data_IF_816994213954
#
_entry.id   IF_816994213954
#
_cell.length_a   1.000
_cell.length_b   1.000
_cell.length_c   1.000
_cell.angle_alpha   90.00
_cell.angle_beta   90.00
_cell.angle_gamma   90.00
#
_symmetry.space_group_name_H-M   'P 1'
#
loop_
_entity.id
_entity.type
_entity.pdbx_description
1 polymer ?
#
# COMPACT_ATOMS: atom_id res chain seq x y z
N UNK A 1 -14.11 9.75 5.43
CA UNK A 1 -13.63 8.61 6.38
C UNK A 1 -12.42 8.34 6.26
N UNK A 2 -11.55 8.22 7.22
CA UNK A 2 -10.10 8.12 7.58
C UNK A 2 -9.78 6.60 7.53
N UNK A 3 -8.60 5.88 6.96
CA UNK A 3 -8.58 4.76 6.45
C UNK A 3 -8.29 3.73 7.82
N UNK A 4 -8.32 2.87 8.06
CA UNK A 4 -7.99 2.00 9.42
C UNK A 4 -6.88 1.34 9.12
N UNK A 5 -6.92 0.74 7.78
CA UNK A 5 -5.18 0.36 7.05
C UNK A 5 -3.52 1.47 7.30
N UNK A 6 -4.05 2.97 6.94
CA UNK A 6 -3.13 3.93 6.87
C UNK A 6 -3.33 4.39 8.15
N UNK A 7 -3.93 4.36 9.02
CA UNK A 7 -3.59 4.91 10.98
C UNK A 7 -3.03 3.77 11.67
N UNK A 8 -3.29 2.19 10.95
CA UNK A 8 -2.45 1.39 11.97
C UNK A 8 -0.61 1.57 11.66
N UNK A 9 -0.85 1.69 10.02
CA UNK A 9 0.38 1.82 9.79
C UNK A 9 1.29 2.96 9.85
N UNK A 10 0.25 4.18 10.18
CA UNK A 10 1.62 5.19 10.52
C UNK A 10 1.83 4.93 12.31
N UNK A 11 0.51 5.18 12.81
CA UNK A 11 0.95 4.14 14.10
C UNK A 11 2.67 3.14 14.22
N UNK A 12 2.64 1.78 13.26
CA UNK A 12 3.51 1.24 13.51
C UNK A 12 4.59 1.90 13.08
N UNK A 13 4.80 2.86 11.66
CA UNK A 13 6.05 3.33 11.46
C UNK A 13 6.55 4.56 12.98
N UNK A 14 5.38 4.95 13.74
CA UNK A 14 5.76 6.28 14.42
C UNK A 14 6.94 4.88 15.55
N UNK A 15 6.24 4.12 15.64
CA UNK A 15 6.48 2.66 16.75
C UNK A 15 7.98 2.49 16.56
N UNK A 16 8.40 2.30 15.17
CA UNK A 16 9.67 2.05 14.28
C UNK A 16 10.76 3.14 14.96
N UNK A 17 9.97 4.14 14.14
CA UNK A 17 10.94 5.16 14.40
C UNK A 17 11.40 5.70 15.54
N UNK A 18 10.42 5.58 17.07
CA UNK A 18 10.85 5.55 18.28
C UNK A 18 12.01 4.16 19.07
N UNK A 19 11.42 3.32 18.58
CA UNK A 19 12.08 2.23 18.83
C UNK A 19 13.92 2.76 17.87
N UNK A 20 13.53 2.78 16.81
CA UNK A 20 15.33 2.70 16.19
C UNK A 20 16.04 4.54 17.07
N UNK A 21 15.08 5.01 18.04
CA UNK A 21 16.60 5.76 18.33
C UNK A 21 16.95 5.74 19.52
N UNK A 22 16.54 4.28 20.44
CA UNK A 22 16.46 3.55 21.76
C UNK A 22 17.98 3.30 21.65
N UNK A 23 18.57 3.26 22.85
CA UNK A 23 19.79 3.69 22.93
C UNK A 23 20.21 1.67 22.95
N UNK A 24 19.21 0.94 23.45
CA UNK A 24 19.96 -0.17 23.39
C UNK A 24 19.19 -0.69 21.64
N UNK A 25 18.98 -0.19 21.17
CA UNK A 25 18.59 -0.79 19.78
C UNK A 25 19.66 -0.39 18.83
N UNK A 26 20.48 0.66 19.35
CA UNK A 26 21.87 1.23 18.91
C UNK A 26 22.71 0.64 19.02
N UNK A 27 22.85 -0.17 20.44
CA UNK A 27 24.01 -0.61 20.81
C UNK A 27 24.77 -2.14 20.50
N UNK A 28 26.09 -1.70 20.26
CA UNK A 28 26.76 -3.05 19.86
C UNK A 28 27.24 -4.19 20.01
N UNK A 29 25.87 -4.37 21.30
CA UNK A 29 26.11 -5.74 21.85
C UNK A 29 24.77 -6.87 21.33
N UNK A 30 25.04 -8.00 21.59
CA UNK A 30 24.29 -9.05 21.55
C UNK A 30 22.49 -8.59 21.50
N UNK A 31 22.45 -7.64 22.43
CA UNK A 31 20.75 -7.76 23.22
C UNK A 31 20.43 -6.33 21.78
N UNK A 32 21.35 -5.66 21.86
CA UNK A 32 21.15 -4.64 20.51
C UNK A 32 20.78 -5.46 18.94
N UNK A 33 21.79 -6.61 19.14
CA UNK A 33 21.57 -6.89 17.83
C UNK A 33 19.91 -8.37 17.62
N UNK A 34 19.81 -8.49 18.83
CA UNK A 34 18.65 -9.01 18.98
C UNK A 34 17.92 -7.88 18.52
N UNK A 35 17.09 -7.02 19.16
CA UNK A 35 16.37 -5.81 19.25
C UNK A 35 15.89 -5.74 17.63
N UNK A 36 17.14 -5.23 16.84
CA UNK A 36 17.63 -4.98 15.39
C UNK A 36 16.97 -5.99 14.63
N UNK A 37 17.44 -7.23 14.59
CA UNK A 37 16.42 -8.22 14.17
C UNK A 37 15.18 -8.69 14.20
N UNK A 38 14.22 -8.39 15.53
CA UNK A 38 13.14 -8.27 16.20
C UNK A 38 12.53 -7.23 15.00
N UNK A 39 12.97 -5.60 14.66
CA UNK A 39 12.61 -4.65 14.23
C UNK A 39 12.53 -4.37 12.99
N UNK A 40 13.64 -5.55 12.18
CA UNK A 40 13.76 -5.84 10.94
C UNK A 40 12.60 -6.76 10.60
N UNK A 41 12.37 -7.70 11.14
CA UNK A 41 11.63 -8.52 10.61
C UNK A 41 9.89 -7.44 10.95
N UNK A 42 9.58 -7.30 11.93
CA UNK A 42 8.52 -6.06 12.17
C UNK A 42 8.35 -5.01 10.91
N UNK A 43 9.56 -4.23 10.77
CA UNK A 43 9.45 -3.52 9.63
C UNK A 43 8.58 -4.09 7.81
N UNK A 44 9.04 -5.47 7.81
CA UNK A 44 8.37 -5.98 6.79
C UNK A 44 7.06 -6.36 7.06
N UNK A 45 6.88 -6.85 7.98
CA UNK A 45 5.20 -7.25 8.52
C UNK A 45 4.46 -6.62 8.66
N UNK A 46 4.80 -5.33 8.42
CA UNK A 46 4.06 -3.69 8.77
C UNK A 46 3.77 -3.43 7.38
N UNK A 47 4.59 -3.73 6.54
CA UNK A 47 4.45 -3.38 5.12
C UNK A 47 3.38 -4.52 4.11
N UNK A 48 3.47 -5.92 4.53
CA UNK A 48 2.70 -7.00 4.30
C UNK A 48 1.00 -6.37 4.97
N UNK A 49 1.25 -6.17 6.07
CA UNK A 49 -0.65 -6.29 7.06
C UNK A 49 -0.90 -5.23 6.19
N UNK A 50 -0.17 -3.77 6.14
CA UNK A 50 -0.68 -2.98 5.27
C UNK A 50 -1.17 -3.27 4.04
N UNK A 51 -0.59 -3.88 3.36
CA UNK A 51 -1.13 -3.96 2.08
C UNK A 51 -2.59 -4.98 2.00
N UNK A 52 -2.09 -5.89 3.02
CA UNK A 52 -3.59 -7.06 3.46
C UNK A 52 -4.58 -5.52 3.51
N UNK A 53 -4.28 -5.23 4.48
CA UNK A 53 -5.64 -4.76 5.28
C UNK A 53 -5.74 -3.60 4.16
N UNK A 54 -5.46 -3.29 3.11
CA UNK A 54 -5.51 -1.83 1.92
C UNK A 54 -6.32 -2.40 1.33
N UNK A 55 -5.89 -3.81 0.68
CA UNK A 55 -6.74 -4.87 0.20
C UNK A 55 -8.31 -5.09 -0.29
N UNK A 56 -8.00 -4.87 1.73
CA UNK A 56 -9.88 -5.08 2.04
C UNK A 56 -10.42 -4.20 2.27
N UNK A 57 -10.06 -2.80 2.37
CA UNK A 57 -10.78 -2.06 2.28
C UNK A 57 -11.42 -1.61 0.73
N UNK A 58 -10.12 -1.85 0.15
CA UNK A 58 -10.65 -1.37 -1.18
C UNK A 58 -11.57 -2.16 -1.91
N UNK A 59 -11.55 -3.64 -1.68
CA UNK A 59 -12.59 -4.75 -1.89
C UNK A 59 -13.85 -4.23 -1.53
N UNK A 60 -14.07 -3.64 -0.30
CA UNK A 60 -15.71 -3.04 0.37
C UNK A 60 -15.55 -2.30 -0.65
N UNK A 61 -14.40 -0.78 -0.86
CA UNK A 61 -15.19 0.19 -1.74
C UNK A 61 -15.70 0.14 -2.92
N UNK A 62 -14.82 -1.22 -3.73
CA UNK A 62 -15.27 -1.72 -5.12
C UNK A 62 -16.61 -2.26 -5.12
N UNK A 63 -17.00 -3.27 -4.31
CA UNK A 63 -18.19 -3.83 -3.98
C UNK A 63 -19.55 -2.85 -3.81
N UNK A 64 -19.01 -1.80 -3.35
CA UNK A 64 -20.43 -0.30 -2.94
C UNK A 64 -20.44 -0.17 -4.27
N UNK A 65 -20.32 -0.54 -5.72
CA UNK A 65 -20.48 -0.17 -6.55
C UNK A 65 -21.53 -0.73 -7.06
N UNK A 66 -22.12 -0.40 -8.92
CA UNK A 66 -22.69 -0.77 -9.37
C UNK A 66 -22.64 -2.12 -10.65
N UNK A 67 -21.54 -2.15 -10.00
CA UNK A 67 -20.45 -3.21 -11.31
C UNK A 67 -21.21 -4.67 -11.11
N UNK A 68 -21.34 -5.39 -12.34
CA UNK A 68 -21.92 -6.56 -11.86
C UNK A 68 -20.39 -7.25 -12.92
N UNK A 69 -20.39 -8.47 -12.40
CA UNK A 69 -18.93 -9.54 -12.50
C UNK A 69 -19.16 -9.66 -13.86
N UNK A 70 -20.11 -10.02 -14.62
CA UNK A 70 -20.29 -10.45 -16.21
C UNK A 70 -19.96 -9.04 -17.02
N UNK A 71 -20.16 -7.75 -16.91
CA UNK A 71 -19.47 -6.37 -17.09
C UNK A 71 -18.35 -5.93 -16.99
N UNK A 72 -17.23 -6.75 -16.48
CA UNK A 72 -16.10 -6.61 -16.54
C UNK A 72 -15.63 -7.67 -18.00
N UNK A 73 -14.28 -6.83 -18.77
CA UNK A 73 -13.97 -7.80 -19.74
C UNK A 73 -13.64 -9.36 -19.54
N UNK A 74 -14.05 -10.09 -19.91
CA UNK A 74 -13.97 -12.01 -20.04
C UNK A 74 -12.21 -12.38 -19.45
N UNK A 75 -11.10 -11.77 -19.95
CA UNK A 75 -10.03 -11.50 -19.77
C UNK A 75 -8.92 -11.43 -18.02
N UNK A 76 -10.70 -9.89 -17.76
CA UNK A 76 -10.15 -9.67 -16.43
C UNK A 76 -11.33 -10.93 -15.40
N UNK A 77 -12.16 -10.95 -15.72
CA UNK A 77 -13.31 -12.14 -15.25
C UNK A 77 -12.30 -13.43 -15.04
N UNK A 78 -11.86 -14.11 -16.02
CA UNK A 78 -11.33 -15.47 -15.93
C UNK A 78 -9.91 -15.02 -14.87
N UNK A 79 -9.24 -13.61 -14.87
CA UNK A 79 -7.81 -13.96 -14.52
C UNK A 79 -8.73 -13.40 -13.02
N UNK A 80 -9.26 -12.99 -12.71
CA UNK A 80 -9.52 -12.78 -10.83
C UNK A 80 -10.42 -14.38 -10.49
N UNK A 81 -11.25 -14.67 -11.11
CA UNK A 81 -11.19 -16.03 -11.07
C UNK A 81 -10.71 -17.23 -10.67
N UNK A 82 -9.58 -17.20 -11.49
CA UNK A 82 -8.37 -18.07 -11.33
C UNK A 82 -7.23 -17.61 -9.89
N UNK A 83 -7.21 -16.56 -9.96
CA UNK A 83 -6.44 -16.07 -8.89
C UNK A 83 -6.91 -16.21 -7.38
N UNK A 84 -8.18 -15.58 -8.23
CA UNK A 84 -9.18 -16.32 -6.33
C UNK A 84 -8.32 -17.71 -5.87
N UNK A 85 -9.17 -18.66 -7.15
CA UNK A 85 -8.64 -19.88 -6.67
C UNK A 85 -7.33 -20.69 -6.02
N UNK A 86 -6.40 -19.79 -6.85
CA UNK A 86 -5.44 -20.08 -6.56
C UNK A 86 -4.89 -19.73 -4.96
N UNK A 87 -5.29 -18.61 -5.04
CA UNK A 87 -5.22 -17.72 -3.72
C UNK A 87 -5.89 -18.89 -2.24
N UNK A 88 -7.01 -19.02 -2.83
CA UNK A 88 -8.13 -19.50 -1.96
C UNK A 88 -7.31 -21.50 -1.23
N UNK A 89 -7.32 -21.93 -2.56
CA UNK A 89 -6.28 -23.33 -2.38
C UNK A 89 -5.07 -23.04 -1.50
N UNK A 90 -4.29 -22.14 -1.52
CA UNK A 90 -3.42 -21.64 -0.67
C UNK A 90 -3.68 -21.78 0.57
N UNK A 91 -4.53 -20.62 0.84
CA UNK A 91 -4.77 -20.12 2.52
C UNK A 91 -5.59 -21.53 2.68
N UNK A 92 -6.55 -22.71 2.13
CA UNK A 92 -6.93 -23.32 2.79
C UNK A 92 -6.17 -24.47 3.57
N UNK A 93 -5.02 -24.92 2.73
CA UNK A 93 -4.26 -25.74 3.15
C UNK A 93 -3.45 -25.10 4.28
N UNK A 94 -3.40 -24.20 4.81
CA UNK A 94 -3.05 -23.37 5.88
C UNK A 94 -3.75 -23.11 7.30
N UNK A 95 -5.05 -23.02 6.76
CA UNK A 95 -6.50 -23.25 8.12
C UNK A 95 -6.52 -23.83 8.94
N UNK A 96 -6.50 -24.23 10.15
CA UNK A 96 -7.38 -25.19 11.16
C UNK A 96 -8.15 -25.45 10.58
N UNK A 97 -8.80 -27.15 10.68
CA UNK A 97 -10.13 -27.21 10.25
C UNK A 97 -11.41 -26.74 10.63
N UNK A 98 -11.59 -26.51 11.62
CA UNK A 98 -12.63 -25.46 12.73
C UNK A 98 -12.63 -24.54 11.37
N UNK A 99 -11.71 -23.40 10.71
CA UNK A 99 -12.42 -22.23 10.08
C UNK A 99 -12.31 -22.63 8.48
N UNK A 100 -12.28 -23.98 8.07
CA UNK A 100 -12.01 -24.14 6.37
C UNK A 100 -14.00 -24.10 5.82
N UNK A 101 -14.34 -24.50 6.64
CA UNK A 101 -15.99 -24.22 6.20
C UNK A 101 -16.47 -23.05 5.98
N UNK A 102 -16.22 -22.46 6.86
CA UNK A 102 -16.53 -20.22 6.99
C UNK A 102 -15.72 -19.85 5.72
N UNK A 103 -14.52 -20.24 5.92
CA UNK A 103 -13.39 -19.72 4.41
C UNK A 103 -14.26 -19.98 3.62
N UNK A 104 -14.58 -20.95 3.26
CA UNK A 104 -15.38 -21.77 1.66
C UNK A 104 -16.25 -21.13 1.38
N UNK A 105 -17.41 -20.73 2.14
CA UNK A 105 -18.54 -20.68 2.05
C UNK A 105 -18.05 -18.98 1.95
N UNK A 106 -17.35 -18.28 2.34
CA UNK A 106 -17.08 -16.71 2.09
C UNK A 106 -16.13 -16.90 0.98
N UNK A 107 -15.42 -17.92 0.06
CA UNK A 107 -14.89 -18.03 -0.94
C UNK A 107 -16.02 -18.16 -2.05
N UNK A 108 -17.29 -19.51 -1.64
CA UNK A 108 -18.18 -19.45 -2.82
C UNK A 108 -19.20 -18.42 -2.36
N UNK A 109 -19.41 -17.12 -1.85
CA UNK A 109 -20.00 -16.04 -1.65
C UNK A 109 -19.15 -15.57 -3.34
N UNK A 110 -18.18 -15.60 -3.13
CA UNK A 110 -17.89 -14.19 -4.36
C UNK A 110 -17.77 -14.72 -5.96
N UNK A 111 -17.95 -16.67 -5.79
CA UNK A 111 -17.49 -17.02 -7.24
C UNK A 111 -19.05 -17.23 -7.43
N UNK A 112 -19.80 -17.30 -6.98
CA UNK A 112 -21.47 -16.85 -7.01
C UNK A 112 -21.93 -15.86 -7.73
N UNK A 113 -20.97 -14.97 -7.10
CA UNK A 113 -21.34 -13.52 -7.60
C UNK A 113 -20.82 -13.22 -9.18
N UNK A 114 -20.06 -14.32 -9.95
CA UNK A 114 -19.93 -14.14 -11.32
C UNK A 114 -21.28 -13.94 -12.09
N UNK A 115 -22.21 -14.33 -11.45
CA UNK A 115 -23.49 -13.84 -12.02
C UNK A 115 -24.41 -12.90 -11.64
N UNK A 116 -24.05 -11.85 -11.23
CA UNK A 116 -24.51 -11.19 -10.39
C UNK A 116 -23.96 -9.82 -9.82
N UNK A 117 -24.51 -8.99 -9.12
CA UNK A 117 -23.41 -7.94 -8.56
C UNK A 117 -22.05 -8.24 -8.01
N UNK A 118 -20.89 -7.43 -8.58
CA UNK A 118 -19.68 -7.72 -8.04
C UNK A 118 -19.56 -7.78 -6.32
N UNK A 119 -19.24 -8.64 -6.11
CA UNK A 119 -18.66 -9.17 -4.63
C UNK A 119 -17.09 -9.73 -4.73
N UNK A 120 -16.13 -9.11 -5.30
CA UNK A 120 -14.53 -9.47 -5.40
C UNK A 120 -14.39 -9.78 -3.66
N UNK A 121 -13.60 -11.02 -3.95
CA UNK A 121 -13.52 -11.30 -2.73
C UNK A 121 -11.89 -10.42 -2.51
N UNK A 122 -11.26 -9.90 -1.46
CA UNK A 122 -9.99 -9.61 -0.98
C UNK A 122 -8.78 -10.18 -1.64
N UNK A 123 -9.23 -11.58 -1.44
CA UNK A 123 -8.37 -12.74 -2.14
C UNK A 123 -7.76 -12.56 -3.57
N UNK A 124 -8.83 -11.87 -4.42
CA UNK A 124 -8.84 -11.94 -5.80
C UNK A 124 -7.09 -10.92 -6.00
N UNK A 125 -6.48 -10.09 -5.11
CA UNK A 125 -5.73 -8.81 -4.87
C UNK A 125 -5.00 -9.46 -3.73
N UNK A 126 -4.42 -10.73 -3.24
CA UNK A 126 -3.85 -11.05 -2.34
C UNK A 126 -2.91 -12.10 -2.88
N UNK A 127 -1.52 -12.43 -2.39
CA UNK A 127 -1.20 -13.89 -2.63
C UNK A 127 -0.87 -14.74 -2.61
N UNK A 128 -0.32 -15.98 -2.91
CA UNK A 128 -0.74 -17.68 -2.47
C UNK A 128 0.33 -18.02 -1.23
N UNK A 129 1.30 -17.02 -1.05
CA UNK A 129 2.50 -17.21 -0.21
C UNK A 129 2.52 -16.88 1.02
N UNK A 130 3.27 -17.24 2.18
CA UNK A 130 2.51 -16.94 3.79
C UNK A 130 3.28 -15.95 3.82
N UNK A 131 4.43 -15.20 3.07
CA UNK A 131 4.70 -13.82 2.81
C UNK A 131 4.55 -13.25 1.34
N UNK A 132 4.55 -11.82 1.55
CA UNK A 132 4.43 -11.25 0.26
C UNK A 132 6.45 -11.47 -0.57
N UNK A 133 6.24 -11.88 -1.50
CA UNK A 133 7.94 -10.97 -2.19
C UNK A 133 7.57 -10.27 -3.24
N UNK A 134 8.80 -9.61 -3.50
CA UNK A 134 8.82 -8.49 -5.03
C UNK A 134 7.84 -9.07 -6.26
N UNK A 135 8.06 -10.25 -6.65
CA UNK A 135 6.99 -10.31 -7.16
C UNK A 135 5.38 -10.68 -7.39
N UNK A 136 4.83 -10.79 -6.46
CA UNK A 136 3.71 -10.91 -5.67
C UNK A 136 3.58 -9.61 -5.86
N UNK A 137 4.01 -8.34 -4.98
CA UNK A 137 3.86 -7.01 -5.09
C UNK A 137 3.76 -6.51 -6.04
N UNK A 138 4.53 -6.74 -7.15
CA UNK A 138 4.50 -6.38 -8.96
C UNK A 138 3.22 -7.23 -9.20
N UNK A 139 2.88 -7.97 -8.83
CA UNK A 139 1.73 -8.86 -9.79
C UNK A 139 0.33 -8.39 -9.16
N UNK A 140 0.38 -7.93 -7.79
CA UNK A 140 -0.43 -7.05 -7.17
C UNK A 140 -1.03 -5.76 -8.23
N UNK A 141 0.19 -4.58 -8.08
CA UNK A 141 -0.01 -2.99 -9.17
C UNK A 141 -0.31 -3.72 -10.71
N UNK A 142 -0.18 -4.94 -10.98
CA UNK A 142 -0.73 -5.31 -12.77
C UNK A 142 -2.36 -5.21 -12.47
N UNK A 143 -2.88 -5.77 -11.16
CA UNK A 143 -4.28 -5.70 -11.05
C UNK A 143 -4.70 -4.54 -11.10
N UNK A 144 -4.28 -3.66 -10.80
CA UNK A 144 -4.43 -2.04 -10.52
C UNK A 144 -3.83 -1.58 -11.85
N UNK A 145 -3.76 -2.59 -12.60
CA UNK A 145 -3.65 -1.83 -13.97
C UNK A 145 -2.25 -0.84 -14.46
N UNK A 146 -1.20 -0.98 -13.64
CA UNK A 146 -0.16 -0.29 -13.62
C UNK A 146 0.83 -1.90 -14.37
N UNK A 147 1.06 -1.64 -15.46
CA UNK A 147 1.53 -2.67 -15.93
C UNK A 147 2.90 -2.66 -16.52
N UNK A 148 3.99 -2.29 -15.66
CA UNK A 148 5.42 -1.75 -15.43
C UNK A 148 5.39 -0.91 -14.02
N UNK A 149 5.15 -2.10 -13.18
CA UNK A 149 5.52 -1.67 -11.62
C UNK A 149 6.75 -0.77 -10.83
N UNK A 150 7.84 -1.57 -11.49
CA UNK A 150 8.60 -1.08 -11.22
C UNK A 150 9.19 0.89 -11.07
N UNK A 151 8.84 1.00 -12.89
CA UNK A 151 8.97 2.18 -13.23
C UNK A 151 8.26 2.83 -12.81
N UNK A 152 6.87 2.49 -12.86
CA UNK A 152 5.98 3.40 -12.33
C UNK A 152 5.98 3.74 -10.70
N UNK A 153 6.47 3.11 -9.65
CA UNK A 153 6.80 3.16 -8.44
C UNK A 153 8.05 4.42 -8.56
N UNK A 154 9.26 4.67 -9.43
CA UNK A 154 10.25 5.15 -9.56
C UNK A 154 9.74 6.53 -10.01
N UNK A 155 9.20 6.31 -10.70
CA UNK A 155 8.47 7.96 -11.17
C UNK A 155 7.59 8.22 -10.09
N UNK A 156 6.61 7.66 -9.05
CA UNK A 156 6.01 8.22 -8.28
C UNK A 156 6.68 8.57 -6.99
N UNK A 157 7.51 7.80 -6.79
CA UNK A 157 8.35 8.10 -5.42
C UNK A 157 9.33 9.27 -5.88
N UNK A 158 9.93 9.34 -6.66
CA UNK A 158 10.37 10.76 -7.49
C UNK A 158 9.81 11.83 -6.74
N UNK A 159 9.15 11.37 -7.66
CA UNK A 159 7.46 12.60 -7.23
C UNK A 159 6.84 13.17 -5.90
N UNK A 160 7.37 12.34 -5.65
CA UNK A 160 6.69 12.17 -3.88
C UNK A 160 8.21 12.71 -2.89
N UNK A 161 9.20 12.65 -3.90
CA UNK A 161 11.00 13.49 -2.72
C UNK A 161 11.38 12.04 -2.49
N UNK A 162 10.91 10.67 -2.28
CA UNK A 162 11.49 9.80 -1.27
C UNK A 162 12.81 9.38 -2.30
N UNK A 163 13.76 9.12 -1.42
CA UNK A 163 15.42 8.40 -1.79
C UNK A 163 15.29 7.68 -3.17
N UNK A 164 15.78 7.77 -3.67
CA UNK A 164 16.23 7.51 -5.15
C UNK A 164 16.92 5.74 -4.86
N UNK A 165 16.29 4.82 -5.59
CA UNK A 165 17.23 3.78 -5.64
C UNK A 165 16.06 2.72 -6.95
N UNK A 166 16.42 1.39 -6.92
CA UNK A 166 16.10 0.01 -7.83
C UNK A 166 14.96 -0.11 -7.27
N UNK A 167 13.09 0.17 -7.16
CA UNK A 167 12.44 -0.39 -6.03
C UNK A 167 12.48 -2.15 -6.14
N UNK A 168 12.79 -2.72 -7.42
CA UNK A 168 12.62 -3.68 -7.53
C UNK A 168 13.97 -4.61 -6.77
N UNK A 169 15.07 -4.09 -6.62
CA UNK A 169 16.45 -4.75 -5.72
C UNK A 169 15.91 -4.12 -4.48
N UNK A 170 15.43 -3.20 -3.97
CA UNK A 170 15.28 -2.87 -2.47
C UNK A 170 14.26 -3.38 -2.02
N UNK A 171 13.46 -4.00 -2.70
CA UNK A 171 12.08 -5.28 -1.88
C UNK A 171 12.61 -6.10 -1.87
N UNK A 172 12.93 -6.81 -3.27
CA UNK A 172 13.73 -8.03 -2.73
C UNK A 172 15.22 -8.19 -1.70
N UNK A 173 16.16 -7.49 -1.45
CA UNK A 173 16.72 -6.99 -0.32
C UNK A 173 16.35 -7.12 1.03
N UNK A 174 14.96 -6.02 1.20
CA UNK A 174 14.01 -6.02 2.32
C UNK A 174 13.68 -7.27 2.39
N UNK A 175 12.84 -7.93 1.93
CA UNK A 175 12.58 -9.10 2.34
C UNK A 175 13.90 -10.44 2.69
N UNK A 176 14.80 -10.79 2.07
CA UNK A 176 15.94 -11.25 1.99
C UNK A 176 16.73 -10.68 3.05
N UNK A 177 16.44 -9.53 3.86
CA UNK A 177 16.92 -9.06 5.17
C UNK A 177 16.17 -9.70 6.48
N UNK A 178 14.25 -9.94 5.90
CA UNK A 178 13.71 -9.99 6.79
C UNK A 178 13.64 -11.36 7.52
N UNK A 179 13.88 -12.56 6.08
CA UNK A 179 14.14 -13.91 6.16
C UNK A 179 15.39 -14.30 6.70
N UNK A 180 16.47 -13.71 6.74
CA UNK A 180 17.81 -14.27 7.70
C UNK A 180 17.88 -13.30 8.84
N UNK A 181 16.81 -12.58 9.22
CA UNK A 181 16.52 -11.59 10.86
C UNK A 181 15.82 -13.08 11.57
N UNK A 182 14.54 -13.50 10.80
CA UNK A 182 13.95 -14.26 11.56
C UNK A 182 14.29 -16.08 11.58
N UNK A 183 15.26 -16.71 10.95
CA UNK A 183 15.50 -17.46 10.91
C UNK A 183 17.36 -18.09 11.70
N UNK A 184 17.98 -16.92 10.94
CA UNK A 184 19.45 -17.13 11.18
C UNK A 184 19.88 -16.32 12.57
N UNK A 185 20.17 -17.19 13.49
CA UNK A 185 20.44 -16.66 14.93
C UNK A 185 21.89 -16.32 15.61
N UNK A 186 22.40 -16.02 13.82
CA UNK A 186 23.64 -15.95 14.13
C UNK A 186 24.05 -14.38 12.78
N UNK A 187 22.69 -13.86 12.46
CA UNK A 187 22.87 -13.21 11.75
C UNK A 187 22.24 -11.55 12.03
N UNK A 188 23.71 -10.62 11.38
CA UNK A 188 23.43 -9.52 12.16
C UNK A 188 22.86 -8.23 11.64
N UNK A 189 21.69 -7.54 11.95
CA UNK A 189 21.36 -6.30 11.53
C UNK A 189 21.84 -5.19 12.02
N UNK A 190 22.26 -4.49 10.70
CA UNK A 190 23.32 -3.07 11.06
C UNK A 190 21.94 -1.91 11.50
N UNK A 191 22.99 -1.51 12.48
CA UNK A 191 21.47 -0.05 13.07
C UNK A 191 21.38 1.04 11.88
N UNK A 192 22.25 1.12 10.98
CA UNK A 192 21.29 2.27 10.28
C UNK A 192 20.81 1.03 9.00
N UNK A 193 20.28 0.04 9.32
CA UNK A 193 19.25 -0.82 8.21
C UNK A 193 17.84 0.00 8.78
N UNK A 194 17.49 -0.33 10.01
CA UNK A 194 16.04 -0.01 11.01
C UNK A 194 15.40 1.77 9.99
N UNK A 195 16.46 2.61 9.94
CA UNK A 195 15.96 4.11 9.21
C UNK A 195 15.37 3.44 7.88
N UNK A 196 16.64 2.66 7.44
CA UNK A 196 16.32 2.46 5.96
C UNK A 196 14.87 1.60 6.11
N UNK A 197 14.77 1.02 6.45
CA UNK A 197 13.86 -0.29 6.55
C UNK A 197 12.25 1.11 6.37
N UNK A 198 12.17 1.77 7.33
CA UNK A 198 11.50 2.69 7.65
C UNK A 198 11.08 3.46 6.30
N UNK A 199 11.64 4.17 6.03
CA UNK A 199 11.90 4.54 3.97
C UNK A 199 11.64 3.70 3.22
N UNK A 200 11.65 2.36 3.20
CA UNK A 200 11.21 1.26 2.40
C UNK A 200 9.67 1.01 2.38
N UNK A 201 9.40 0.96 3.65
CA UNK A 201 8.19 0.73 4.00
C UNK A 201 7.26 2.00 3.82
N UNK A 202 7.89 3.03 3.74
CA UNK A 202 7.16 4.49 3.23
C UNK A 202 6.58 4.59 2.08
N UNK A 203 8.19 4.02 1.28
CA UNK A 203 8.27 4.19 -0.38
C UNK A 203 6.75 2.94 -1.07
N UNK A 204 7.43 1.82 -0.68
CA UNK A 204 5.98 0.84 -1.00
C UNK A 204 4.80 0.86 -0.52
N UNK A 205 4.39 1.02 0.97
CA UNK A 205 2.94 1.89 1.48
C UNK A 205 2.43 2.86 0.95
N UNK A 206 3.19 3.81 0.18
CA UNK A 206 2.57 4.99 -0.42
C UNK A 206 1.98 4.66 -2.04
N UNK A 207 3.22 4.09 -2.63
CA UNK A 207 2.98 3.88 -3.88
C UNK A 207 2.03 2.71 -4.22
N UNK A 208 2.01 1.32 -3.31
CA UNK A 208 1.22 0.98 -3.27
C UNK A 208 -0.68 1.71 -3.25
N UNK A 209 -1.19 2.32 -2.27
CA UNK A 209 -1.93 2.84 -2.16
C UNK A 209 -2.09 3.84 -3.04
N UNK A 210 -1.53 4.68 -3.26
CA UNK A 210 -1.83 5.54 -4.57
C UNK A 210 -2.15 4.36 -5.57
N UNK A 211 -1.60 3.80 -6.10
CA UNK A 211 -2.52 3.59 -7.27
C UNK A 211 -3.49 2.24 -7.30
N UNK A 212 -3.84 1.66 -5.97
CA UNK A 212 -4.77 0.84 -5.79
C UNK A 212 -5.85 1.52 -5.63
N UNK A 213 -5.61 2.68 -4.92
CA UNK A 213 -6.95 3.68 -4.28
C UNK A 213 -7.15 4.10 -5.69
N UNK A 214 -6.70 4.97 -6.39
CA UNK A 214 -7.22 5.71 -7.81
C UNK A 214 -7.33 4.53 -8.54
N UNK A 215 -6.80 3.20 -9.03
CA UNK A 215 -7.67 2.93 -9.64
C UNK A 215 -8.87 2.05 -9.30
N UNK A 216 -9.28 2.01 -7.99
CA UNK A 216 -10.41 1.42 -7.26
C UNK A 216 -11.62 2.11 -7.53
N UNK A 217 -11.36 3.56 -8.10
CA UNK A 217 -12.61 4.66 -8.35
C UNK A 217 -13.20 4.01 -9.83
N UNK A 218 -12.65 4.03 -10.88
CA UNK A 218 -12.76 3.73 -12.21
C UNK A 218 -13.52 2.47 -12.03
N UNK A 219 -13.00 1.38 -11.53
CA UNK A 219 -13.35 -0.10 -11.50
C UNK A 219 -14.43 -0.05 -10.46
N UNK A 220 -14.80 0.42 -9.54
CA UNK A 220 -16.32 0.26 -9.04
C UNK A 220 -17.32 1.05 -9.61
N UNK A 221 -16.80 1.98 -10.35
CA UNK A 221 -17.85 2.60 -11.86
C UNK A 221 -17.83 1.88 -13.49
N UNK A 222 -17.27 0.70 -13.63
CA UNK A 222 -17.23 0.14 -14.73
C UNK A 222 -16.38 1.16 -15.61
N UNK A 223 -15.60 1.98 -15.33
CA UNK A 223 -15.41 2.61 -16.50
C UNK A 223 -14.66 2.13 -17.80
N UNK A 224 -14.78 2.32 -18.96
CA UNK A 224 -14.40 1.65 -20.18
C UNK A 224 -12.76 1.91 -20.15
N UNK A 225 -12.68 3.27 -20.53
CA UNK A 225 -11.23 3.78 -20.64
C UNK A 225 -10.03 2.96 -19.35
N UNK A 226 -10.55 2.73 -18.18
CA UNK A 226 -9.63 2.07 -17.13
C UNK A 226 -9.73 0.80 -17.36
N UNK A 227 -10.54 -0.06 -17.89
CA UNK A 227 -11.21 -1.72 -18.15
C UNK A 227 -10.66 -2.11 -19.34
N UNK A 228 -10.34 -1.28 -20.28
CA UNK A 228 -9.79 -1.44 -21.83
C UNK A 228 -8.00 -1.00 -21.93
N UNK A 229 -7.64 -0.43 -20.37
CA UNK A 229 -6.36 0.16 -20.55
C UNK A 229 -5.36 -0.73 -19.52
N UNK A 230 -4.50 -1.65 -19.71
CA UNK A 230 -3.84 -2.18 -18.53
C UNK A 230 -3.00 -1.32 -17.83
N UNK A 231 -2.50 -0.43 -18.55
CA UNK A 231 -1.43 0.79 -17.89
C UNK A 231 -1.98 1.77 -17.62
N UNK A 232 -3.34 1.82 -17.08
CA UNK A 232 -4.14 3.05 -16.85
C UNK A 232 -3.73 4.31 -15.69
N UNK A 233 -3.51 3.62 -15.02
CA UNK A 233 -3.43 3.99 -13.59
C UNK A 233 -1.77 4.60 -13.38
N UNK A 234 -0.69 4.16 -14.00
CA UNK A 234 0.43 4.83 -14.30
C UNK A 234 0.61 6.34 -14.21
N UNK A 235 -0.04 6.73 -15.37
CA UNK A 235 -0.65 7.88 -15.90
C UNK A 235 -1.32 8.73 -15.01
N UNK A 236 -2.15 8.19 -14.18
CA UNK A 236 -3.18 8.84 -14.09
C UNK A 236 -3.06 9.54 -12.54
N UNK A 237 -2.30 9.13 -11.65
CA UNK A 237 -2.06 9.69 -9.94
C UNK A 237 -1.49 10.43 -10.29
N UNK A 238 -2.55 12.08 -10.31
CA UNK A 238 -2.29 13.52 -9.31
C UNK A 238 -1.60 13.41 -7.95
N UNK A 239 -1.05 14.32 -8.16
CA UNK A 239 -0.37 14.94 -6.60
C UNK A 239 -0.96 15.62 -5.94
N UNK A 240 -1.52 16.00 -4.50
CA UNK A 240 -1.65 17.47 -3.80
C UNK A 240 -1.15 17.40 -2.47
N UNK A 241 -0.35 18.52 -2.41
CA UNK A 241 0.75 18.51 -1.00
C UNK A 241 0.54 19.65 0.04
N UNK A 242 0.46 19.44 0.89
CA UNK A 242 0.38 19.99 2.00
C UNK A 242 1.66 20.10 2.52
N UNK A 243 2.57 21.35 2.58
CA UNK A 243 3.69 21.74 2.96
C UNK A 243 3.64 21.98 4.54
N UNK A 244 3.98 21.79 5.14
CA UNK A 244 4.70 22.26 6.88
C UNK A 244 5.67 23.61 6.34
N UNK A 245 5.77 24.70 6.83
CA UNK A 245 6.38 26.09 6.92
C UNK A 245 6.52 26.34 8.42
N UNK A 246 7.69 27.04 8.88
CA UNK A 246 8.35 27.86 10.18
C UNK A 246 6.97 28.01 10.82
N UNK A 247 6.20 28.51 10.49
CA UNK A 247 5.04 29.55 10.57
C UNK A 247 3.40 28.93 10.41
N UNK A 248 3.47 28.25 9.36
CA UNK A 248 2.37 27.95 8.77
C UNK A 248 2.44 26.66 7.77
N UNK A 249 1.34 26.01 7.51
CA UNK A 249 1.18 24.76 6.35
C UNK A 249 0.36 25.91 5.25
N UNK A 250 0.74 25.08 3.77
CA UNK A 250 1.06 25.89 2.63
C UNK A 250 0.47 24.19 1.49
N UNK A 251 -1.18 24.43 0.74
CA UNK A 251 -1.33 23.71 0.10
C UNK A 251 -0.09 23.87 -1.15
N UNK A 252 0.15 22.78 -2.12
CA UNK A 252 0.30 23.27 -3.35
C UNK A 252 -0.20 22.19 -4.62
N UNK A 253 -0.41 22.33 -5.51
CA UNK A 253 -0.64 21.54 -6.33
C UNK A 253 0.53 20.83 -6.78
N UNK A 254 0.55 19.88 -7.74
CA UNK A 254 1.83 18.88 -8.24
C UNK A 254 2.90 19.96 -8.84
N UNK A 255 2.18 20.55 -9.85
CA UNK A 255 2.95 21.63 -10.51
C UNK A 255 3.37 22.42 -10.01
N UNK A 256 2.70 23.01 -8.90
CA UNK A 256 2.47 24.80 -8.50
C UNK A 256 3.79 25.09 -8.08
N UNK A 257 4.05 26.55 -8.02
CA UNK A 257 5.28 26.88 -7.95
C UNK A 257 4.81 27.94 -6.52
N UNK A 258 3.24 28.17 -6.56
CA UNK A 258 2.94 29.27 -5.74
C UNK A 258 1.74 28.24 -4.89
N UNK A 259 1.81 28.42 -3.49
CA UNK A 259 0.91 27.97 -2.85
C UNK A 259 -0.85 28.34 -2.86
N UNK A 260 -1.55 27.61 -2.94
CA UNK A 260 -3.25 27.85 -3.57
C UNK A 260 -3.69 28.16 -2.33
N UNK A 261 -3.41 27.51 -1.18
CA UNK A 261 -3.55 28.39 0.33
C UNK A 261 -2.63 28.32 1.19
N UNK A 262 -3.02 28.92 2.57
CA UNK A 262 -2.24 28.82 3.59
C UNK A 262 -2.76 28.73 4.79
N UNK A 263 -2.14 28.41 6.06
CA UNK A 263 -3.31 28.52 7.17
C UNK A 263 -2.31 27.88 8.16
N UNK A 264 -2.48 28.76 9.69
CA UNK A 264 -2.10 27.96 10.84
C UNK A 264 -2.32 26.45 11.39
N UNK A 265 -3.69 26.05 11.16
CA UNK A 265 -4.30 24.73 11.63
C UNK A 265 -4.20 24.06 9.85
N UNK A 266 -3.28 22.31 10.32
CA UNK A 266 -2.71 21.68 9.27
C UNK A 266 -4.06 20.78 8.72
N UNK A 267 -4.88 19.95 10.12
CA UNK A 267 -6.52 19.51 9.82
C UNK A 267 -7.30 20.45 9.01
N UNK A 268 -7.33 21.37 9.58
CA UNK A 268 -8.87 22.60 8.49
C UNK A 268 -8.04 22.47 7.12
N UNK A 269 -6.92 22.99 6.92
CA UNK A 269 -5.81 23.37 5.46
C UNK A 269 -6.06 21.49 4.55
N UNK A 270 -5.81 20.42 5.35
CA UNK A 270 -6.21 19.45 5.11
C UNK A 270 -7.10 18.70 4.46
N UNK A 271 -8.46 19.06 5.39
CA UNK A 271 -9.86 18.79 5.12
C UNK A 271 -10.28 20.07 4.05
N UNK A 272 -10.11 20.88 3.70
CA UNK A 272 -10.34 21.88 2.41
C UNK A 272 -9.34 21.60 1.49
N UNK A 273 -7.95 20.81 1.41
CA UNK A 273 -7.20 20.40 0.08
C UNK A 273 -8.14 19.05 -0.46
N UNK A 274 -8.32 18.17 0.50
CA UNK A 274 -8.83 16.64 0.30
C UNK A 274 -10.25 17.21 -0.74
N UNK A 275 -11.20 18.34 -0.17
CA UNK A 275 -12.76 18.83 -0.96
C UNK A 275 -11.90 19.37 -2.50
N UNK A 276 -11.15 19.23 -2.63
CA UNK A 276 -10.03 20.06 -3.81
C UNK A 276 -9.52 18.85 -4.98
N UNK A 277 -9.36 17.64 -4.23
CA UNK A 277 -8.24 16.34 -4.49
C UNK A 277 -9.50 16.19 -5.93
N UNK A 278 -8.90 15.47 -6.90
CA UNK A 278 -9.81 14.46 -8.18
C UNK A 278 -9.59 13.52 -7.54
N UNK A 279 -11.04 12.32 -7.95
CA UNK A 279 -10.30 11.24 -7.60
C UNK A 279 -9.33 10.77 -8.01
N UNK A 280 -8.69 10.83 -8.54
CA UNK A 280 -7.38 10.55 -9.21
C UNK A 280 -5.58 11.28 -8.52
N UNK A 281 -6.46 12.21 -7.07
CA UNK A 281 -5.26 12.53 -6.21
C UNK A 281 -5.04 12.18 -5.34
N UNK A 282 -3.70 11.58 -4.77
CA UNK A 282 -2.95 11.50 -3.97
C UNK A 282 -2.66 12.91 -3.00
N UNK A 283 -3.13 12.92 -1.84
CA UNK A 283 -2.74 14.62 -1.10
C UNK A 283 -1.77 14.13 0.42
N UNK A 284 -1.09 14.86 0.19
CA UNK A 284 0.24 14.23 0.89
C UNK A 284 0.76 15.40 1.99
N UNK A 285 1.44 14.99 3.14
CA UNK A 285 1.71 15.96 3.91
C UNK A 285 3.79 15.48 3.65
N UNK A 286 4.16 16.64 3.89
CA UNK A 286 5.52 16.76 4.06
C UNK A 286 5.86 17.62 4.81
N UNK A 287 6.52 17.06 6.00
CA UNK A 287 7.64 18.11 7.17
C UNK A 287 8.31 19.77 6.42
N UNK A 288 8.81 20.04 7.68
CA UNK A 288 9.91 21.54 6.96
C UNK A 288 11.07 20.99 6.42
N UNK A 289 11.18 19.39 6.19
CA UNK A 289 12.65 18.93 5.72
C UNK A 289 12.35 17.97 4.76
N UNK A 290 11.16 18.04 3.73
CA UNK A 290 10.62 17.59 2.79
C UNK A 290 10.40 16.04 3.16
N UNK A 291 10.41 15.37 4.09
CA UNK A 291 9.74 14.30 4.12
C UNK A 291 8.31 14.12 4.40
N UNK A 292 8.14 13.34 3.67
CA UNK A 292 6.87 12.47 3.71
C UNK A 292 6.14 12.33 4.77
N UNK A 293 4.89 12.65 5.41
CA UNK A 293 5.09 12.07 7.24
C UNK A 293 3.61 11.39 6.90
N UNK A 294 2.57 12.23 6.20
CA UNK A 294 1.40 11.01 6.25
C UNK A 294 0.78 11.31 4.37
N UNK A 295 -0.21 10.51 4.01
CA UNK A 295 -0.83 10.65 2.63
C UNK A 295 -1.98 9.98 3.23
N UNK A 296 -2.81 10.46 2.07
CA UNK A 296 -4.22 9.69 1.60
C UNK A 296 -4.88 10.23 0.28
N UNK A 297 -5.82 9.05 -0.06
CA UNK A 297 -6.11 9.45 -1.13
C UNK A 297 -7.52 9.38 -0.77
N UNK A 298 -8.10 10.58 -1.16
CA UNK A 298 -9.62 11.23 0.00
C UNK A 298 -10.66 10.24 -0.92
N UNK A 299 -10.87 9.58 -2.34
CA UNK A 299 -11.82 8.64 -2.83
C UNK A 299 -12.28 8.07 -2.03
N UNK A 300 -11.00 7.44 -1.65
CA UNK A 300 -11.13 5.76 -0.51
C UNK A 300 -10.47 6.27 0.49
N UNK A 301 -11.97 6.14 2.06
CA UNK A 301 -11.56 6.66 3.22
C UNK A 301 -10.28 6.04 3.73
#
# INVERSE_FOLDING_TARGET
MTSRSRAALAKGLEGLRIASLEPAVRASDPAGEMLRRGLAVSSYNLLETFVDARVHELATFVNQGHLHFADLPERVQQRATRHLLDVAGARVRRLPPTDVRSFVETVGQSLVAVSGPVNLSALTWLWPGSNMNSDDYAALLKLFHVQKPWDAITTLASRLGLPPGDPQTELQQFGLERNRAAHDSSHQVSSIWIPHAINLVVKFAVTFDAFASVASGPLRRAERAYLDNPDWTSSVVGIRRVVERRRDWAEFAESGQRAYRTGPDKHALLVDAATRCSDRDLLTVVDVQGQLTEWSVPLVG
#
